data_IF_453913372212
#
_entry.id   IF_453913372212
#
_cell.length_a   1.000
_cell.length_b   1.000
_cell.length_c   1.000
_cell.angle_alpha   90.00
_cell.angle_beta   90.00
_cell.angle_gamma   90.00
#
_symmetry.space_group_name_H-M   'P 1'
#
loop_
_entity.id
_entity.type
_entity.pdbx_description
1 polymer ?
#
# COMPACT_ATOMS: atom_id res chain seq x y z
N UNK A 1 2.71 15.47 -14.61
CA UNK A 1 3.00 14.23 -15.22
C UNK A 1 3.49 13.76 -14.22
N UNK A 2 4.38 13.96 -12.97
CA UNK A 2 4.66 13.29 -11.71
C UNK A 2 3.44 12.05 -10.73
N UNK A 3 2.63 12.76 -10.69
CA UNK A 3 1.55 12.05 -10.52
C UNK A 3 0.92 10.85 -11.31
N UNK A 4 0.56 11.25 -12.68
CA UNK A 4 0.45 10.46 -13.56
C UNK A 4 1.73 9.39 -13.14
N UNK A 5 3.10 9.22 -13.11
CA UNK A 5 4.04 8.72 -12.89
C UNK A 5 3.98 7.36 -12.05
N UNK A 6 3.82 8.04 -10.91
CA UNK A 6 3.26 7.40 -9.50
C UNK A 6 2.45 6.67 -10.04
N UNK A 7 1.15 6.85 -10.41
CA UNK A 7 -0.26 5.76 -10.33
C UNK A 7 0.52 5.17 -11.18
N UNK A 8 1.15 5.12 -12.16
CA UNK A 8 1.88 3.74 -12.84
C UNK A 8 2.68 3.37 -12.30
N UNK A 9 3.10 3.73 -11.57
CA UNK A 9 4.38 2.67 -10.31
C UNK A 9 3.41 1.99 -9.75
N UNK A 10 2.13 2.49 -9.18
CA UNK A 10 1.36 1.68 -7.98
C UNK A 10 1.19 0.74 -8.76
N UNK A 11 0.31 0.80 -10.40
CA UNK A 11 -0.20 -0.19 -11.11
C UNK A 11 0.59 -1.38 -11.58
N UNK A 12 2.20 -1.01 -11.79
CA UNK A 12 3.21 -2.12 -11.97
C UNK A 12 3.37 -3.20 -11.17
N UNK A 13 3.47 -2.20 -9.61
CA UNK A 13 3.65 -3.25 -8.55
C UNK A 13 2.15 -3.94 -8.42
N UNK A 14 1.15 -3.60 -8.23
CA UNK A 14 -0.16 -4.31 -8.33
C UNK A 14 -0.01 -5.57 -9.47
N UNK A 15 0.55 -5.52 -11.18
CA UNK A 15 0.20 -6.52 -11.79
C UNK A 15 1.15 -7.57 -11.26
N UNK A 16 2.52 -7.10 -10.70
CA UNK A 16 3.80 -7.88 -10.38
C UNK A 16 2.72 -8.74 -9.26
N UNK A 17 2.01 -8.28 -7.75
CA UNK A 17 1.66 -9.25 -7.00
C UNK A 17 1.02 -10.20 -7.19
N UNK A 18 -0.44 -9.53 -8.66
CA UNK A 18 -1.49 -10.44 -8.86
C UNK A 18 -0.53 -11.61 -9.79
N UNK A 19 0.12 -11.61 -11.02
CA UNK A 19 1.28 -12.35 -11.46
C UNK A 19 2.10 -13.66 -10.11
N UNK A 20 2.78 -13.00 -9.33
CA UNK A 20 2.59 -13.89 -8.39
C UNK A 20 1.74 -15.42 -7.61
N UNK A 21 0.73 -13.78 -7.10
CA UNK A 21 -0.23 -14.99 -6.92
C UNK A 21 -1.10 -16.07 -8.00
N UNK A 22 -1.01 -16.12 -9.51
CA UNK A 22 -1.71 -16.61 -9.49
C UNK A 22 -0.46 -17.86 -10.39
N UNK A 23 0.78 -17.30 -10.08
CA UNK A 23 1.90 -18.37 -10.32
C UNK A 23 1.66 -19.43 -8.97
N UNK A 24 1.26 -19.09 -8.35
CA UNK A 24 1.23 -19.80 -6.75
C UNK A 24 -0.30 -20.84 -7.03
N UNK A 25 -1.30 -20.28 -7.58
CA UNK A 25 -2.50 -21.04 -8.06
C UNK A 25 -2.23 -22.15 -8.80
N UNK A 26 -1.34 -21.76 -9.87
CA UNK A 26 -1.03 -22.57 -10.83
C UNK A 26 -0.23 -24.11 -10.28
N UNK A 27 0.76 -23.67 -9.67
CA UNK A 27 1.88 -24.47 -8.93
C UNK A 27 0.70 -24.95 -7.56
N UNK A 28 -0.17 -25.09 -7.17
CA UNK A 28 -1.21 -25.43 -6.38
C UNK A 28 -1.86 -26.44 -6.86
N UNK A 29 -2.27 -26.03 -8.27
CA UNK A 29 -3.16 -26.80 -9.07
C UNK A 29 -2.55 -28.19 -9.91
N UNK A 30 -1.35 -27.57 -10.61
CA UNK A 30 -0.80 -28.91 -10.83
C UNK A 30 -0.55 -29.98 -10.17
N UNK A 31 -0.19 -29.68 -8.53
CA UNK A 31 0.28 -30.22 -7.63
C UNK A 31 -1.28 -31.17 -7.52
N UNK A 32 -2.40 -30.83 -6.78
CA UNK A 32 -3.92 -31.16 -7.12
C UNK A 32 -3.90 -32.13 -8.13
N UNK A 33 -3.22 -32.07 -9.50
CA UNK A 33 -3.71 -33.07 -10.48
C UNK A 33 -2.75 -33.70 -10.49
N UNK A 34 -1.22 -33.91 -10.05
CA UNK A 34 -0.63 -35.20 -9.42
C UNK A 34 -0.87 -35.89 -8.44
N UNK A 35 -1.80 -35.46 -7.21
CA UNK A 35 -2.27 -36.05 -6.69
C UNK A 35 -3.44 -36.91 -7.08
N UNK A 36 -4.23 -36.23 -7.77
CA UNK A 36 -5.46 -36.45 -8.36
C UNK A 36 -4.70 -37.98 -9.50
N UNK A 37 -4.13 -38.22 -10.16
CA UNK A 37 -3.37 -38.81 -10.83
C UNK A 37 -2.99 -40.09 -10.37
N UNK A 38 -2.43 -39.82 -8.97
CA UNK A 38 -1.77 -41.02 -8.19
C UNK A 38 -2.56 -41.68 -7.50
N UNK A 39 -4.00 -40.69 -6.88
CA UNK A 39 -4.79 -41.58 -6.85
C UNK A 39 -5.85 -42.79 -7.69
N UNK A 40 -6.11 -42.19 -8.84
CA UNK A 40 -6.31 -42.81 -9.66
C UNK A 40 -5.66 -44.09 -10.03
N UNK A 41 -4.50 -43.96 -10.25
CA UNK A 41 -3.54 -45.11 -10.50
C UNK A 41 -3.53 -45.92 -9.16
N UNK A 42 -3.71 -45.94 -8.06
CA UNK A 42 -3.85 -46.97 -6.38
C UNK A 42 -5.46 -47.17 -7.00
N UNK A 43 -6.04 -46.99 -7.18
CA UNK A 43 -7.52 -47.42 -8.08
C UNK A 43 -7.28 -48.05 -8.27
N UNK A 44 -6.73 -48.39 -10.02
CA UNK A 44 -6.50 -49.19 -10.76
C UNK A 44 -5.91 -50.50 -10.43
N UNK A 45 -4.80 -49.98 -9.43
CA UNK A 45 -4.48 -51.18 -9.53
C UNK A 45 -5.06 -52.04 -7.73
N UNK A 46 -6.06 -51.70 -7.17
CA UNK A 46 -6.76 -51.90 -6.15
C UNK A 46 -8.19 -52.73 -7.11
N UNK A 47 -8.26 -52.10 -7.85
CA UNK A 47 -9.34 -52.91 -9.15
C UNK A 47 -8.81 -53.92 -10.00
N UNK A 48 -7.45 -53.89 -10.17
CA UNK A 48 -6.61 -55.52 -10.85
C UNK A 48 -6.46 -56.34 -9.90
N UNK A 49 -6.37 -56.34 -8.66
CA UNK A 49 -6.29 -57.08 -7.27
C UNK A 49 -7.67 -57.58 -7.25
N UNK A 50 -8.70 -56.64 -6.92
CA UNK A 50 -10.37 -57.56 -6.81
C UNK A 50 -10.37 -58.46 -7.91
N UNK A 51 -9.87 -57.61 -9.55
CA UNK A 51 -10.03 -58.83 -10.35
C UNK A 51 -9.69 -60.11 -10.03
N UNK A 52 -8.05 -60.69 -9.84
CA UNK A 52 -7.93 -61.21 -10.17
C UNK A 52 -7.76 -62.43 -8.37
N UNK A 53 -9.20 -61.93 -7.70
CA UNK A 53 -9.28 -62.59 -6.64
C UNK A 53 -10.45 -63.45 -7.05
N UNK A 54 -10.62 -65.04 -6.74
CA UNK A 54 -11.95 -65.71 -7.24
C UNK A 54 -12.75 -65.20 -6.18
N UNK A 55 -14.30 -65.44 -7.15
CA UNK A 55 -15.40 -64.63 -7.06
C UNK A 55 -16.41 -65.48 -6.05
N UNK A 56 -16.23 -65.22 -4.74
CA UNK A 56 -17.73 -65.71 -3.79
C UNK A 56 -18.78 -64.38 -4.46
N UNK A 57 -19.87 -64.72 -4.73
CA UNK A 57 -21.36 -64.25 -5.47
C UNK A 57 -21.74 -62.86 -4.36
N UNK A 58 -21.23 -62.56 -3.40
CA UNK A 58 -21.89 -61.53 -2.33
C UNK A 58 -21.07 -60.76 -1.45
N UNK A 59 -19.94 -60.16 -1.24
CA UNK A 59 -20.17 -58.98 -0.47
C UNK A 59 -19.26 -57.58 -1.45
N UNK A 60 -18.61 -58.08 -2.69
CA UNK A 60 -18.32 -56.70 -3.60
C UNK A 60 -19.18 -55.69 -3.60
N UNK A 61 -20.80 -55.45 -3.54
CA UNK A 61 -21.04 -53.77 -3.27
C UNK A 61 -21.12 -53.69 -1.99
N UNK A 62 -20.91 -54.21 -0.76
CA UNK A 62 -20.45 -53.42 0.38
C UNK A 62 -19.23 -52.96 0.77
N UNK A 63 -18.23 -53.28 -0.22
CA UNK A 63 -16.93 -53.39 -0.09
C UNK A 63 -16.57 -51.72 -0.99
N UNK A 64 -17.13 -52.35 -2.60
CA UNK A 64 -17.37 -50.48 -3.15
C UNK A 64 -17.90 -49.58 -2.26
N UNK A 65 -19.28 -49.60 -1.58
CA UNK A 65 -19.69 -48.49 -0.81
C UNK A 65 -19.10 -48.42 0.04
N UNK A 66 -18.27 -48.74 0.45
CA UNK A 66 -16.91 -48.42 2.03
C UNK A 66 -15.94 -47.82 1.05
N UNK A 67 -15.40 -48.30 0.00
CA UNK A 67 -14.41 -47.45 -0.72
C UNK A 67 -14.98 -46.17 -1.09
N UNK A 68 -15.83 -45.86 -1.33
CA UNK A 68 -16.78 -45.00 -2.10
C UNK A 68 -16.99 -43.59 -0.80
N UNK A 69 -17.31 -44.23 0.79
CA UNK A 69 -17.19 -43.49 1.51
C UNK A 69 -16.32 -42.55 2.27
N UNK A 70 -14.92 -43.47 1.80
CA UNK A 70 -13.75 -43.45 1.81
C UNK A 70 -13.22 -42.65 1.53
N UNK A 71 -13.37 -42.34 0.07
CA UNK A 71 -12.96 -41.63 -0.95
C UNK A 71 -13.75 -40.19 -0.79
N UNK A 72 -14.77 -40.88 -0.82
CA UNK A 72 -15.45 -39.17 -0.09
C UNK A 72 -15.50 -38.36 1.31
N UNK A 73 -15.07 -39.05 2.36
CA UNK A 73 -14.34 -38.35 3.77
C UNK A 73 -13.04 -37.83 2.98
N UNK A 74 -12.21 -38.22 2.45
CA UNK A 74 -10.72 -38.08 1.85
C UNK A 74 -10.75 -36.92 0.91
N UNK A 75 -11.50 -37.03 0.16
CA UNK A 75 -12.03 -35.72 -0.62
C UNK A 75 -12.89 -34.46 -0.33
N UNK A 76 -13.43 -34.48 0.61
CA UNK A 76 -14.09 -33.37 1.81
C UNK A 76 -13.01 -33.15 2.48
N UNK A 77 -11.64 -34.00 3.19
CA UNK A 77 -11.05 -33.62 4.01
C UNK A 77 -9.70 -32.70 2.90
N UNK A 78 -9.41 -33.49 1.63
CA UNK A 78 -8.56 -32.83 0.97
C UNK A 78 -9.11 -31.28 0.99
N UNK A 79 -10.56 -31.03 0.47
CA UNK A 79 -10.72 -29.62 -0.30
C UNK A 79 -10.68 -28.78 1.04
N UNK A 80 -11.16 -29.08 2.15
CA UNK A 80 -10.71 -28.46 3.71
C UNK A 80 -9.29 -28.22 3.95
N UNK A 81 -8.38 -29.17 3.88
CA UNK A 81 -7.17 -28.62 3.93
C UNK A 81 -6.52 -27.85 3.13
N UNK A 82 -6.97 -27.70 1.40
CA UNK A 82 -6.60 -27.22 0.63
C UNK A 82 -6.67 -25.53 1.15
N UNK A 83 -8.47 -25.57 1.48
CA UNK A 83 -8.75 -24.49 1.92
C UNK A 83 -8.03 -23.51 2.91
N UNK A 84 -7.91 -24.32 3.77
CA UNK A 84 -7.32 -23.89 5.13
C UNK A 84 -5.34 -23.46 4.75
N UNK A 85 -4.98 -23.96 3.58
CA UNK A 85 -3.13 -23.55 3.52
C UNK A 85 -3.43 -22.53 2.76
N UNK A 86 -4.32 -22.68 1.67
CA UNK A 86 -4.61 -21.19 1.13
C UNK A 86 -4.93 -19.72 2.04
N UNK A 87 -6.02 -19.88 2.67
CA UNK A 87 -5.68 -18.83 4.17
C UNK A 87 -4.45 -18.80 4.50
N UNK A 88 -4.09 -19.79 5.29
CA UNK A 88 -2.63 -19.55 5.61
C UNK A 88 -1.48 -19.02 4.42
N UNK A 89 -1.57 -19.03 4.04
CA UNK A 89 -0.74 -19.07 2.88
C UNK A 89 -0.67 -17.47 2.14
N UNK A 90 -2.12 -16.53 2.14
CA UNK A 90 -2.70 -15.38 2.79
C UNK A 90 -2.47 -14.62 3.56
N UNK A 91 -2.21 -15.17 5.01
CA UNK A 91 -2.23 -14.86 5.87
C UNK A 91 -0.66 -14.59 6.09
N UNK A 92 0.41 -15.73 5.71
CA UNK A 92 1.71 -15.39 5.48
C UNK A 92 1.94 -14.37 4.58
N UNK A 93 1.26 -13.88 3.41
CA UNK A 93 1.85 -12.99 2.55
C UNK A 93 1.52 -11.19 2.79
N UNK A 94 0.55 -11.82 3.72
CA UNK A 94 -0.01 -10.12 4.68
C UNK A 94 0.86 -9.96 5.63
N UNK A 95 1.70 -11.10 6.34
CA UNK A 95 2.79 -10.65 7.49
C UNK A 95 3.89 -10.42 6.18
N UNK A 96 4.12 -10.58 5.62
CA UNK A 96 5.33 -10.57 4.71
C UNK A 96 5.05 -9.06 3.52
N UNK A 97 4.29 -9.17 3.13
CA UNK A 97 3.89 -7.87 2.69
C UNK A 97 3.84 -6.89 3.83
N UNK A 98 3.68 -6.65 4.79
CA UNK A 98 4.42 -5.71 5.97
C UNK A 98 5.42 -5.63 6.60
N UNK A 99 6.26 -7.16 6.62
CA UNK A 99 7.51 -7.19 6.73
C UNK A 99 7.89 -6.34 6.03
N UNK A 100 7.64 -6.51 4.52
CA UNK A 100 8.18 -6.17 3.17
C UNK A 100 8.13 -4.42 3.80
N UNK A 101 6.57 -3.76 3.96
CA UNK A 101 6.87 -2.30 4.18
C UNK A 101 7.63 -1.99 5.14
N UNK A 102 8.02 -2.70 6.21
CA UNK A 102 8.83 -2.33 7.19
C UNK A 102 9.93 -2.28 6.69
N UNK A 103 10.78 -3.89 6.01
CA UNK A 103 11.78 -3.57 5.39
C UNK A 103 12.23 -2.58 4.90
N UNK A 104 11.39 -2.06 3.68
CA UNK A 104 11.44 -0.80 2.83
C UNK A 104 11.60 0.62 3.93
N UNK A 105 11.16 0.28 4.73
CA UNK A 105 11.92 1.53 5.76
C UNK A 105 13.20 1.37 6.31
N UNK A 106 13.57 0.52 5.91
CA UNK A 106 15.47 -0.15 6.61
C UNK A 106 16.58 0.34 4.98
N UNK A 107 17.51 1.25 5.61
CA UNK A 107 18.20 1.14 4.53
C UNK A 107 19.91 0.38 5.24
N UNK A 108 20.47 -0.44 3.99
CA UNK A 108 21.84 -1.16 4.62
C UNK A 108 22.83 -0.45 3.65
N UNK A 109 23.82 0.16 4.59
CA UNK A 109 24.82 0.59 4.10
C UNK A 109 26.24 -0.29 4.21
N UNK A 110 26.48 -0.55 3.30
CA UNK A 110 27.86 -1.71 3.52
C UNK A 110 29.21 -0.82 2.70
N UNK A 111 30.47 -1.60 3.35
CA UNK A 111 31.58 -0.89 3.33
C UNK A 111 31.74 0.79 4.12
N UNK A 112 31.20 0.67 5.12
CA UNK A 112 31.51 1.46 6.51
C UNK A 112 32.67 1.05 7.51
N UNK A 113 33.86 1.72 7.39
CA UNK A 113 34.67 1.26 8.58
C UNK A 113 34.21 1.17 9.77
N UNK A 114 34.35 0.49 10.85
CA UNK A 114 34.38 0.29 11.77
C UNK A 114 35.18 0.84 12.86
N UNK A 115 35.23 1.87 13.74
CA UNK A 115 36.21 2.78 14.72
C UNK A 115 36.06 2.40 15.92
N UNK A 116 37.17 1.82 16.66
CA UNK A 116 36.71 1.36 18.07
C UNK A 116 35.92 2.10 19.04
N UNK A 117 36.09 3.41 18.82
CA UNK A 117 35.19 4.31 19.59
C UNK A 117 33.52 4.91 19.08
N UNK A 118 33.65 4.19 18.14
CA UNK A 118 32.25 4.58 17.19
C UNK A 118 30.83 4.63 17.62
N UNK A 119 30.50 5.83 17.46
CA UNK A 119 28.97 5.79 17.89
C UNK A 119 28.10 5.67 16.16
N UNK A 120 27.54 4.83 15.48
CA UNK A 120 27.61 4.54 14.69
C UNK A 120 26.50 5.75 14.02
N UNK A 121 25.49 6.29 14.70
CA UNK A 121 24.92 6.74 14.08
C UNK A 121 25.65 8.45 13.90
N UNK A 122 26.65 8.63 14.06
CA UNK A 122 27.32 9.88 14.03
C UNK A 122 28.06 9.50 12.62
N UNK A 123 28.62 8.36 12.48
CA UNK A 123 29.58 7.93 11.20
C UNK A 123 28.35 7.74 10.70
N UNK A 124 27.19 7.46 10.16
CA UNK A 124 26.28 7.09 9.40
C UNK A 124 25.62 8.88 9.04
N UNK A 125 25.78 9.59 9.76
CA UNK A 125 25.20 11.10 9.42
C UNK A 125 26.39 11.87 8.98
N UNK A 126 27.16 11.31 9.05
CA UNK A 126 28.91 11.85 8.61
C UNK A 126 28.92 11.30 7.32
N UNK A 127 28.36 10.46 7.15
CA UNK A 127 28.51 9.36 5.77
C UNK A 127 27.43 10.25 4.58
N UNK A 128 26.44 10.53 5.40
CA UNK A 128 25.04 10.95 4.49
C UNK A 128 25.16 12.78 3.95
N UNK A 129 25.95 13.29 4.80
CA UNK A 129 26.34 14.92 4.53
C UNK A 129 27.79 14.78 3.46
N UNK A 130 28.45 13.94 3.90
CA UNK A 130 29.71 14.08 3.02
C UNK A 130 29.98 13.57 1.61
N UNK A 131 29.02 11.98 2.06
CA UNK A 131 29.68 11.36 0.24
C UNK A 131 27.59 11.35 -0.43
N UNK A 132 26.80 11.43 0.44
CA UNK A 132 25.61 11.90 -0.11
C UNK A 132 25.22 13.40 -0.68
N UNK A 133 25.42 14.47 0.22
CA UNK A 133 25.83 15.38 0.01
C UNK A 133 24.13 15.97 1.03
N UNK A 134 23.53 15.22 1.84
CA UNK A 134 22.28 15.58 2.13
C UNK A 134 22.76 16.12 3.98
N UNK A 135 22.43 17.28 4.14
CA UNK A 135 22.29 18.38 5.21
C UNK A 135 22.01 17.94 6.25
N UNK A 136 20.71 17.43 6.10
CA UNK A 136 20.46 16.89 7.76
C UNK A 136 19.44 15.57 7.95
N UNK A 137 19.74 14.21 7.55
CA UNK A 137 19.44 13.14 7.16
C UNK A 137 18.71 12.97 8.91
N UNK A 138 17.46 12.55 8.97
CA UNK A 138 16.62 11.90 10.03
C UNK A 138 16.88 10.84 10.47
N UNK A 139 17.85 10.24 10.76
CA UNK A 139 18.11 8.55 11.28
C UNK A 139 17.66 8.73 12.53
N UNK A 140 16.72 7.60 12.83
CA UNK A 140 16.21 7.17 13.20
C UNK A 140 16.80 6.15 14.58
N UNK A 141 16.71 5.36 13.98
CA UNK A 141 18.50 4.47 14.29
C UNK A 141 19.18 3.77 13.70
N UNK A 142 20.85 3.59 14.07
CA UNK A 142 22.02 2.74 13.28
C UNK A 142 22.41 1.92 13.99
N UNK A 143 22.63 0.51 13.12
CA UNK A 143 23.04 -0.31 13.98
C UNK A 143 24.00 -1.42 13.06
N UNK A 144 25.44 -1.73 13.41
CA UNK A 144 25.69 -2.51 12.80
C UNK A 144 25.57 -3.84 13.00
N UNK A 145 25.01 -4.14 11.66
CA UNK A 145 25.03 -6.15 11.52
C UNK A 145 26.01 -6.87 11.50
N UNK A 146 25.83 -7.82 12.35
CA UNK A 146 26.76 -9.01 12.40
C UNK A 146 27.12 -9.49 13.53
N UNK A 147 27.97 -10.32 14.02
CA UNK A 147 28.84 -10.43 15.20
C UNK A 147 30.03 -9.71 15.31
N UNK A 148 30.82 -9.50 16.23
CA UNK A 148 32.10 -8.98 16.01
C UNK A 148 32.70 -10.22 16.27
N UNK A 149 33.34 -10.01 15.37
CA UNK A 149 34.21 -11.63 15.55
C UNK A 149 35.80 -11.09 15.40
N UNK A 150 36.67 -12.15 16.15
CA UNK A 150 37.91 -11.91 15.64
C UNK A 150 38.75 -11.70 13.55
N UNK A 151 37.85 -11.98 12.60
CA UNK A 151 38.34 -11.90 11.80
C UNK A 151 37.78 -10.58 10.91
N UNK A 152 37.46 -9.33 11.75
CA UNK A 152 37.85 -8.26 11.03
C UNK A 152 36.36 -7.51 11.05
N UNK A 153 36.00 -6.09 10.23
CA UNK A 153 35.13 -5.27 10.83
C UNK A 153 33.47 -5.46 10.28
N UNK A 154 32.74 -5.52 11.11
CA UNK A 154 31.33 -5.68 10.59
C UNK A 154 31.06 -4.55 8.94
N UNK A 155 30.27 -5.25 8.25
CA UNK A 155 30.72 -4.69 6.68
C UNK A 155 29.47 -3.91 6.61
N UNK A 156 28.46 -3.93 7.65
CA UNK A 156 27.40 -3.27 7.17
C UNK A 156 26.59 -3.24 7.93
N UNK A 157 26.09 -1.70 8.01
CA UNK A 157 25.33 -0.78 8.73
C UNK A 157 23.87 -1.11 8.39
N UNK A 158 22.87 -1.21 9.25
CA UNK A 158 21.11 -0.88 9.14
C UNK A 158 20.45 0.28 9.48
N UNK A 159 20.23 0.83 9.06
CA UNK A 159 19.24 2.08 9.24
C UNK A 159 17.60 2.55 9.38
N UNK A 160 17.40 2.96 10.36
CA UNK A 160 16.20 2.79 9.89
C UNK A 160 15.67 4.86 10.58
N UNK A 161 15.00 4.90 8.97
CA UNK A 161 14.73 6.36 8.63
C UNK A 161 13.64 6.64 8.50
N UNK A 162 12.98 7.90 9.45
CA UNK A 162 11.83 8.05 9.59
C UNK A 162 11.04 8.62 8.17
N UNK A 163 9.78 8.35 7.75
CA UNK A 163 9.20 8.57 6.95
C UNK A 163 8.73 9.85 6.09
N UNK A 164 9.31 11.00 6.88
CA UNK A 164 9.49 12.27 6.31
C UNK A 164 10.60 12.87 5.51
N UNK A 165 11.35 11.29 4.74
CA UNK A 165 12.51 11.90 4.12
C UNK A 165 12.91 11.06 2.58
N UNK A 166 11.72 11.30 1.83
CA UNK A 166 10.95 10.87 0.52
C UNK A 166 12.59 11.07 -0.60
N UNK A 167 13.07 12.28 -0.11
CA UNK A 167 14.49 12.73 -0.39
C UNK A 167 15.60 11.73 -0.86
N UNK A 168 16.06 10.77 -0.01
CA UNK A 168 16.74 9.97 0.39
C UNK A 168 16.59 8.56 -0.75
N UNK A 169 15.40 8.28 -1.06
CA UNK A 169 14.50 7.09 -1.99
C UNK A 169 15.02 7.67 -2.97
N UNK A 170 14.70 8.51 -3.53
CA UNK A 170 14.41 8.93 -5.10
C UNK A 170 16.03 9.01 -5.46
N UNK A 171 16.94 9.15 -4.27
CA UNK A 171 18.68 9.78 -4.80
C UNK A 171 19.09 8.19 -5.21
N UNK A 172 18.78 7.10 -4.76
CA UNK A 172 19.02 5.52 -4.48
C UNK A 172 18.35 5.33 -5.91
N UNK A 173 17.32 5.55 -6.62
CA UNK A 173 16.89 4.93 -7.52
C UNK A 173 17.15 5.80 -8.72
N UNK A 174 17.48 6.63 -8.88
CA UNK A 174 18.50 7.27 -9.45
C UNK A 174 19.61 6.35 -10.18
N UNK A 175 19.79 5.48 -11.04
CA UNK A 175 21.12 5.57 -11.73
C UNK A 175 21.84 6.58 -11.60
N UNK A 176 23.42 6.72 -11.07
CA UNK A 176 24.13 7.26 -11.11
C UNK A 176 24.93 7.44 -12.73
N UNK A 177 24.22 7.80 -13.79
CA UNK A 177 24.99 8.31 -15.03
C UNK A 177 23.49 9.01 -15.08
N UNK A 178 23.44 10.31 -15.94
CA UNK A 178 22.76 11.29 -16.68
C UNK A 178 22.67 10.47 -18.04
N UNK A 179 21.27 9.63 -18.43
CA UNK A 179 20.78 9.37 -19.75
C UNK A 179 20.00 10.55 -20.09
N UNK A 180 20.18 10.77 -21.43
CA UNK A 180 19.04 11.96 -21.82
C UNK A 180 17.41 11.28 -21.98
N UNK A 181 16.62 12.16 -22.11
CA UNK A 181 15.17 11.95 -22.34
C UNK A 181 15.13 10.65 -23.85
N UNK A 182 15.11 9.74 -23.34
CA UNK A 182 14.33 8.75 -24.86
C UNK A 182 13.04 7.78 -24.11
N UNK A 183 12.03 8.12 -25.25
CA UNK A 183 10.96 7.27 -25.56
C UNK A 183 10.17 6.34 -24.48
N UNK A 184 8.94 7.21 -24.20
CA UNK A 184 7.07 6.89 -24.36
C UNK A 184 6.98 5.35 -24.90
N UNK A 185 7.72 4.62 -25.57
CA UNK A 185 7.71 3.92 -25.67
C UNK A 185 7.63 2.24 -24.97
N UNK A 186 8.35 2.80 -24.17
CA UNK A 186 8.67 1.22 -23.43
C UNK A 186 7.55 1.15 -22.16
N UNK A 187 6.44 1.98 -21.97
CA UNK A 187 5.55 1.43 -21.24
C UNK A 187 4.76 1.50 -21.60
N UNK A 188 4.37 1.57 -23.14
CA UNK A 188 3.44 1.13 -24.15
C UNK A 188 3.89 -0.38 -24.22
N UNK A 189 5.11 -0.59 -24.47
CA UNK A 189 5.55 -2.29 -25.10
C UNK A 189 5.46 -2.86 -23.44
N UNK A 190 5.48 -2.69 -22.37
CA UNK A 190 5.43 -3.20 -21.30
C UNK A 190 4.28 -3.58 -20.85
N UNK A 191 2.74 -2.43 -21.79
CA UNK A 191 1.34 -3.34 -21.34
C UNK A 191 0.98 -4.04 -22.23
N UNK A 192 1.11 -3.55 -23.55
CA UNK A 192 1.15 -4.64 -24.55
C UNK A 192 1.54 -6.10 -24.54
N UNK A 193 3.32 -6.10 -23.94
CA UNK A 193 3.86 -7.28 -23.15
C UNK A 193 2.70 -8.24 -22.48
N UNK A 194 2.28 -7.43 -21.08
CA UNK A 194 1.42 -8.21 -20.52
C UNK A 194 -0.02 -8.90 -20.69
N UNK A 195 -0.40 -7.73 -21.86
CA UNK A 195 -1.61 -8.56 -22.68
C UNK A 195 -1.54 -9.31 -23.16
N UNK A 196 -0.31 -9.70 -24.34
CA UNK A 196 0.49 -10.80 -24.87
C UNK A 196 0.42 -12.17 -24.09
N UNK A 197 0.79 -11.77 -22.99
CA UNK A 197 1.35 -12.96 -21.80
C UNK A 197 -0.35 -13.61 -21.44
N UNK A 198 -0.76 -12.29 -21.05
CA UNK A 198 -2.08 -13.09 -20.84
C UNK A 198 -2.96 -13.17 -21.51
N UNK A 199 -2.55 -13.40 -23.03
CA UNK A 199 -3.27 -13.79 -24.32
C UNK A 199 -2.77 -15.50 -24.19
N UNK A 200 -1.73 -15.36 -24.08
CA UNK A 200 -0.85 -16.84 -24.13
C UNK A 200 -1.46 -17.99 -22.85
N UNK A 201 -1.69 -17.05 -21.95
CA UNK A 201 -2.18 -18.31 -20.80
C UNK A 201 -3.22 -18.56 -20.53
N UNK A 202 -4.33 -17.24 -21.22
CA UNK A 202 -5.59 -18.20 -22.05
C UNK A 202 -5.23 -19.28 -22.91
N UNK A 203 -4.63 -19.20 -23.64
CA UNK A 203 -4.54 -20.00 -24.91
C UNK A 203 -4.35 -20.97 -24.52
N UNK A 204 -2.84 -21.63 -23.65
CA UNK A 204 -2.44 -22.48 -22.37
C UNK A 204 -3.60 -23.30 -21.99
N UNK A 205 -4.21 -22.31 -21.13
CA UNK A 205 -6.00 -23.03 -20.13
C UNK A 205 -6.88 -23.66 -21.07
N UNK A 206 -6.89 -22.97 -22.22
CA UNK A 206 -8.20 -23.58 -23.11
C UNK A 206 -7.34 -24.92 -23.77
N UNK A 207 -6.01 -24.81 -24.12
CA UNK A 207 -5.31 -26.28 -24.42
C UNK A 207 -5.39 -26.91 -23.80
N UNK A 208 -5.08 -27.11 -21.97
CA UNK A 208 -5.49 -27.89 -20.93
C UNK A 208 -6.43 -28.49 -21.09
N UNK A 209 -7.49 -27.89 -20.67
CA UNK A 209 -8.84 -28.05 -20.25
C UNK A 209 -9.18 -29.01 -22.03
N UNK A 210 -8.92 -29.23 -22.97
CA UNK A 210 -8.92 -29.78 -24.20
C UNK A 210 -8.47 -31.17 -24.23
N UNK A 211 -6.97 -30.87 -23.24
CA UNK A 211 -6.23 -32.56 -23.36
C UNK A 211 -7.16 -33.09 -21.47
N UNK A 212 -7.67 -32.62 -20.77
CA UNK A 212 -8.52 -32.93 -20.12
C UNK A 212 -9.91 -33.32 -20.37
N UNK A 213 -10.56 -33.01 -21.60
CA UNK A 213 -11.63 -33.63 -22.27
C UNK A 213 -11.43 -34.69 -22.87
N UNK A 214 -10.58 -34.39 -23.60
CA UNK A 214 -9.74 -35.75 -24.61
C UNK A 214 -9.46 -37.38 -23.28
N UNK A 215 -8.63 -36.72 -22.57
CA UNK A 215 -8.38 -37.83 -21.76
C UNK A 215 -9.72 -38.27 -20.99
N UNK A 216 -10.81 -37.72 -20.21
CA UNK A 216 -11.98 -37.98 -19.98
C UNK A 216 -12.55 -39.32 -21.02
N UNK A 217 -12.62 -38.76 -22.05
CA UNK A 217 -13.47 -39.39 -23.48
C UNK A 217 -12.83 -40.39 -23.20
N UNK A 218 -11.56 -41.07 -23.29
CA UNK A 218 -10.35 -42.14 -23.82
C UNK A 218 -10.38 -42.44 -22.63
N UNK A 219 -10.73 -42.18 -21.59
CA UNK A 219 -10.99 -42.86 -20.19
C UNK A 219 -12.40 -43.66 -20.47
N UNK A 220 -13.43 -42.93 -20.91
CA UNK A 220 -14.61 -42.88 -20.20
C UNK A 220 -14.98 -44.00 -21.34
N UNK A 221 -14.23 -44.31 -22.59
CA UNK A 221 -14.17 -45.28 -23.86
C UNK A 221 -13.62 -46.17 -23.30
N UNK A 222 -12.34 -46.15 -22.91
CA UNK A 222 -11.97 -47.65 -22.00
C UNK A 222 -12.87 -48.61 -21.22
N UNK A 223 -13.74 -47.61 -20.11
CA UNK A 223 -14.23 -48.08 -19.29
C UNK A 223 -15.48 -49.17 -19.96
N UNK A 224 -16.18 -48.28 -21.37
CA UNK A 224 -17.46 -49.03 -21.93
C UNK A 224 -17.25 -49.91 -22.25
N UNK A 225 -15.91 -49.98 -23.16
CA UNK A 225 -15.33 -51.18 -23.81
C UNK A 225 -14.95 -52.22 -22.65
N UNK A 226 -14.47 -52.25 -21.63
CA UNK A 226 -14.21 -53.09 -20.92
C UNK A 226 -15.43 -53.62 -20.00
N UNK A 227 -16.72 -52.72 -19.71
CA UNK A 227 -17.70 -52.96 -19.36
C UNK A 227 -18.36 -53.96 -19.95
N UNK A 228 -18.64 -53.51 -21.37
CA UNK A 228 -19.28 -53.91 -22.45
C UNK A 228 -18.86 -56.08 -22.38
N UNK A 229 -17.55 -56.03 -22.97
CA UNK A 229 -16.42 -57.29 -22.88
C UNK A 229 -16.81 -58.05 -21.48
N UNK A 230 -16.56 -57.70 -20.01
CA UNK A 230 -16.34 -58.27 -19.46
C UNK A 230 -17.62 -58.99 -18.34
N UNK A 231 -18.59 -57.79 -18.59
CA UNK A 231 -19.83 -58.49 -17.14
C UNK A 231 -21.17 -57.33 -17.69
N UNK A 232 -21.80 -58.07 -18.67
CA UNK A 232 -22.96 -57.11 -19.01
C UNK A 232 -23.87 -56.91 -18.32
N UNK A 233 -24.42 -57.39 -17.06
CA UNK A 233 -25.57 -57.15 -15.92
C UNK A 233 -24.96 -56.56 -14.97
N UNK A 234 -23.71 -55.29 -14.68
CA UNK A 234 -23.33 -54.90 -13.55
C UNK A 234 -23.38 -53.03 -14.33
N UNK A 235 -23.66 -53.18 -15.40
CA UNK A 235 -23.33 -51.91 -16.20
C UNK A 235 -24.05 -50.94 -15.91
N UNK A 236 -25.82 -51.08 -15.54
CA UNK A 236 -26.06 -50.31 -15.22
C UNK A 236 -26.01 -48.97 -13.61
N UNK A 237 -25.69 -49.78 -12.81
CA UNK A 237 -25.39 -49.48 -11.77
C UNK A 237 -23.99 -48.39 -11.36
N UNK A 238 -23.26 -48.81 -12.60
CA UNK A 238 -21.74 -48.07 -12.57
C UNK A 238 -22.34 -46.44 -13.36
N UNK A 239 -22.99 -46.81 -14.43
CA UNK A 239 -23.17 -45.43 -15.16
C UNK A 239 -23.92 -44.18 -13.80
N UNK A 240 -24.89 -45.10 -13.02
CA UNK A 240 -25.24 -43.99 -12.52
C UNK A 240 -24.77 -44.02 -11.06
N UNK A 241 -23.32 -44.28 -10.44
CA UNK A 241 -22.80 -43.87 -9.64
C UNK A 241 -22.01 -42.92 -10.22
N UNK A 242 -21.48 -42.96 -11.41
CA UNK A 242 -20.42 -41.75 -12.09
C UNK A 242 -21.41 -40.72 -12.58
N UNK A 243 -22.31 -40.95 -12.65
CA UNK A 243 -23.55 -39.37 -12.50
C UNK A 243 -24.10 -38.80 -11.72
N UNK A 244 -24.28 -39.54 -10.32
CA UNK A 244 -24.14 -39.10 -9.19
C UNK A 244 -22.90 -38.52 -8.79
N UNK A 245 -21.66 -38.81 -8.79
CA UNK A 245 -20.60 -38.46 -8.78
C UNK A 245 -20.13 -36.95 -9.46
N UNK A 246 -20.20 -36.99 -10.85
CA UNK A 246 -20.43 -35.82 -11.57
C UNK A 246 -21.35 -34.60 -11.14
N UNK A 247 -22.32 -35.30 -10.42
CA UNK A 247 -23.51 -33.84 -10.31
C UNK A 247 -22.84 -33.55 -8.78
N UNK A 248 -22.48 -34.23 -7.99
CA UNK A 248 -21.54 -34.36 -6.73
C UNK A 248 -20.31 -33.24 -6.99
N UNK A 249 -19.46 -33.25 -7.90
CA UNK A 249 -18.06 -32.67 -8.82
C UNK A 249 -18.75 -31.06 -9.10
N UNK A 250 -19.80 -31.18 -9.69
CA UNK A 250 -20.39 -29.23 -10.20
C UNK A 250 -20.65 -28.81 -9.48
N UNK A 251 -21.97 -29.26 -7.96
CA UNK A 251 -22.25 -28.74 -7.11
C UNK A 251 -20.93 -28.23 -6.08
N UNK A 252 -19.82 -29.31 -5.56
CA UNK A 252 -18.69 -28.65 -5.09
C UNK A 252 -17.82 -27.53 -5.88
N UNK A 253 -17.71 -27.31 -7.24
CA UNK A 253 -17.16 -26.90 -8.17
C UNK A 253 -18.13 -25.20 -8.18
N UNK A 254 -19.26 -25.44 -8.10
CA UNK A 254 -20.27 -23.77 -7.92
C UNK A 254 -19.81 -23.86 -6.65
N UNK A 255 -19.97 -24.30 -5.10
CA UNK A 255 -19.47 -24.28 -3.92
C UNK A 255 -18.24 -23.01 -4.04
N UNK A 256 -17.32 -23.63 -4.56
CA UNK A 256 -16.06 -23.38 -4.51
C UNK A 256 -15.78 -21.53 -5.48
N UNK A 257 -16.31 -21.56 -6.09
CA UNK A 257 -16.76 -20.41 -7.47
C UNK A 257 -17.50 -19.31 -6.57
N UNK A 258 -18.70 -19.51 -5.98
CA UNK A 258 -19.18 -18.75 -4.75
C UNK A 258 -18.49 -18.38 -3.75
N UNK A 259 -17.62 -18.83 -3.31
CA UNK A 259 -16.97 -18.55 -2.19
C UNK A 259 -15.65 -18.17 -2.86
N UNK A 260 -15.30 -17.88 -3.72
CA UNK A 260 -13.86 -17.07 -4.52
C UNK A 260 -14.77 -15.80 -4.62
N UNK A 261 -15.93 -15.59 -5.45
CA UNK A 261 -16.92 -14.30 -5.32
C UNK A 261 -17.11 -13.56 -4.86
N UNK A 262 -17.54 -14.07 -2.72
CA UNK A 262 -18.21 -13.58 -2.28
C UNK A 262 -16.59 -13.03 -1.46
N UNK A 263 -15.22 -13.65 -1.14
CA UNK A 263 -14.39 -13.45 -0.98
C UNK A 263 -13.86 -11.69 -1.25
N UNK A 264 -13.87 -11.87 -2.99
CA UNK A 264 -13.73 -10.76 -3.79
C UNK A 264 -14.14 -9.50 -3.78
N UNK A 265 -15.70 -9.89 -3.68
CA UNK A 265 -16.91 -9.03 -3.46
C UNK A 265 -16.72 -8.10 -1.65
N UNK A 266 -16.11 -9.02 -1.16
CA UNK A 266 -15.96 -8.13 0.43
C UNK A 266 -14.98 -7.41 0.36
N UNK A 267 -13.45 -7.89 -0.50
CA UNK A 267 -12.37 -7.20 -0.60
C UNK A 267 -12.29 -6.09 -1.47
N UNK A 268 -13.50 -5.81 -2.10
CA UNK A 268 -13.85 -4.69 -3.05
C UNK A 268 -14.45 -3.81 -2.51
N UNK A 269 -15.68 -4.68 -1.48
CA UNK A 269 -16.09 -3.32 -0.66
C UNK A 269 -15.16 -2.74 0.39
N UNK A 270 -14.40 -3.20 1.01
CA UNK A 270 -13.54 -3.08 2.14
C UNK A 270 -12.71 -1.71 1.03
N UNK A 271 -12.47 -1.82 0.49
CA UNK A 271 -11.64 -0.69 -0.53
C UNK A 271 -12.40 0.48 -0.76
N UNK A 272 -14.06 0.33 -1.62
CA UNK A 272 -14.77 1.36 -1.71
C UNK A 272 -14.68 1.95 -0.44
N UNK A 273 -14.70 1.32 1.05
CA UNK A 273 -15.61 2.06 2.09
C UNK A 273 -14.09 2.70 2.37
N UNK A 274 -12.92 2.59 2.18
CA UNK A 274 -11.75 2.90 2.77
C UNK A 274 -11.23 4.38 1.66
N UNK A 275 -11.89 4.05 0.35
CA UNK A 275 -11.41 5.51 -0.73
C UNK A 275 -12.53 6.12 -0.30
N UNK A 276 -14.09 6.15 -0.29
CA UNK A 276 -15.28 6.83 0.43
C UNK A 276 -14.82 7.66 1.65
N UNK A 277 -14.47 6.99 2.40
CA UNK A 277 -13.78 7.81 3.77
C UNK A 277 -12.89 8.81 3.48
N UNK A 278 -11.93 8.42 2.61
CA UNK A 278 -10.57 9.22 2.14
C UNK A 278 -11.56 10.46 1.49
N UNK A 279 -12.27 10.17 0.47
CA UNK A 279 -12.90 11.65 0.40
C UNK A 279 -14.29 12.56 0.90
N UNK A 280 -14.40 11.51 1.77
CA UNK A 280 -15.24 12.67 3.23
C UNK A 280 -14.51 13.06 3.78
N UNK A 281 -13.07 12.90 4.34
CA UNK A 281 -12.41 13.89 4.52
C UNK A 281 -11.45 14.74 4.19
N UNK A 282 -11.35 14.45 2.44
CA UNK A 282 -10.92 15.66 2.07
C UNK A 282 -11.64 16.68 1.55
N UNK A 283 -13.32 16.64 1.52
CA UNK A 283 -14.59 17.46 1.63
C UNK A 283 -14.23 18.32 2.74
N UNK A 284 -14.55 17.64 3.82
CA UNK A 284 -14.76 18.01 5.11
C UNK A 284 -13.56 19.16 5.08
N UNK A 285 -12.30 18.58 4.79
CA UNK A 285 -10.92 19.69 5.20
C UNK A 285 -11.33 20.57 4.13
N UNK A 286 -11.75 20.88 2.76
CA UNK A 286 -12.01 21.94 1.70
C UNK A 286 -12.73 22.95 2.20
N UNK A 287 -14.23 22.12 2.97
CA UNK A 287 -15.20 23.00 3.73
C UNK A 287 -14.57 23.66 4.80
N UNK A 288 -13.53 23.01 5.34
CA UNK A 288 -13.01 24.34 6.81
C UNK A 288 -12.31 25.34 6.24
N UNK A 289 -11.48 24.65 5.19
CA UNK A 289 -10.37 25.75 4.42
C UNK A 289 -10.87 27.11 3.70
N UNK A 290 -11.84 26.62 3.39
CA UNK A 290 -13.32 27.39 2.63
C UNK A 290 -13.63 28.63 3.78
N UNK A 291 -14.24 28.04 4.70
CA UNK A 291 -15.07 28.45 5.75
C UNK A 291 -13.73 29.52 6.36
N UNK A 292 -12.33 29.15 6.93
CA UNK A 292 -11.16 29.89 6.90
C UNK A 292 -10.32 30.75 6.32
N UNK A 293 -10.91 30.71 5.26
CA UNK A 293 -9.98 31.82 4.00
C UNK A 293 -10.27 33.52 4.42
N UNK A 294 -11.47 33.56 4.76
CA UNK A 294 -11.33 35.03 4.70
C UNK A 294 -10.89 35.48 6.59
N UNK A 295 -10.56 34.45 7.42
CA UNK A 295 -10.16 34.56 9.07
C UNK A 295 -8.33 34.94 8.86
N UNK A 296 -7.88 36.09 10.20
CA UNK A 296 -6.64 36.23 10.47
C UNK A 296 -6.63 36.38 11.71
N UNK A 297 -5.84 35.85 12.75
CA UNK A 297 -5.09 35.75 13.59
C UNK A 297 -4.33 36.43 14.16
N UNK A 298 -4.72 37.12 15.26
CA UNK A 298 -4.14 38.12 15.76
C UNK A 298 -3.70 37.98 16.88
N UNK A 299 -2.27 37.83 17.19
CA UNK A 299 -1.31 37.19 18.75
C UNK A 299 -0.55 38.33 19.01
N UNK A 300 -0.62 38.15 20.54
CA UNK A 300 0.08 38.56 21.44
C UNK A 300 -0.77 40.76 21.40
N UNK A 301 -2.14 40.88 21.18
CA UNK A 301 -2.49 41.64 21.52
C UNK A 301 -3.33 41.28 23.43
N UNK A 302 -2.48 42.59 24.31
CA UNK A 302 -3.05 42.62 25.94
C UNK A 302 -4.49 42.35 26.22
N UNK A 303 -4.97 41.60 27.25
CA UNK A 303 -6.25 41.20 27.37
C UNK A 303 -7.04 42.35 28.31
N UNK A 304 -7.74 43.40 28.12
CA UNK A 304 -8.42 44.11 29.51
C UNK A 304 -9.82 43.85 29.68
N UNK A 305 -10.21 43.77 31.07
CA UNK A 305 -11.80 43.46 31.17
C UNK A 305 -12.29 44.44 30.55
N UNK A 306 -13.63 43.72 29.85
CA UNK A 306 -14.74 44.55 29.65
C UNK A 306 -14.29 45.16 28.04
N UNK A 307 -13.39 44.42 27.54
CA UNK A 307 -12.67 45.03 26.25
C UNK A 307 -14.17 44.44 24.99
N UNK A 308 -14.02 45.96 24.15
CA UNK A 308 -14.60 46.07 23.07
C UNK A 308 -13.31 45.30 21.91
N UNK A 309 -13.31 44.03 22.01
CA UNK A 309 -12.35 43.44 20.73
C UNK A 309 -12.59 43.81 19.76
N UNK A 310 -14.04 44.55 19.05
CA UNK A 310 -13.96 44.76 17.53
C UNK A 310 -13.32 46.24 17.65
N UNK A 311 -13.96 47.39 18.59
CA UNK A 311 -12.97 48.42 18.35
C UNK A 311 -11.57 48.85 18.78
N UNK A 312 -10.77 47.60 19.90
CA UNK A 312 -9.70 47.55 19.88
C UNK A 312 -8.76 46.73 18.74
N UNK A 313 -8.95 46.22 17.74
CA UNK A 313 -9.01 45.87 16.80
C UNK A 313 -8.62 46.66 15.48
N UNK A 314 -9.65 47.45 15.33
CA UNK A 314 -10.14 48.65 14.04
C UNK A 314 -8.89 49.93 14.66
N UNK A 315 -8.75 49.82 15.57
CA UNK A 315 -7.66 51.05 16.56
C UNK A 315 -6.40 50.69 15.73
N UNK A 316 -6.12 49.48 16.34
CA UNK A 316 -5.24 48.86 15.85
C UNK A 316 -4.80 48.83 14.52
N UNK A 317 -5.56 48.54 13.38
CA UNK A 317 -5.59 48.71 11.89
C UNK A 317 -5.19 50.35 11.43
N UNK A 318 -6.29 51.05 12.20
CA UNK A 318 -6.22 52.38 11.93
C UNK A 318 -4.69 53.13 12.03
N UNK A 319 -4.22 52.79 13.49
CA UNK A 319 -2.99 53.76 14.48
C UNK A 319 -1.47 52.82 13.52
N UNK A 320 -1.88 51.10 13.77
CA UNK A 320 -0.26 50.42 13.44
C UNK A 320 0.32 50.37 12.21
N UNK A 321 -0.53 50.09 11.66
CA UNK A 321 -1.26 49.29 10.21
C UNK A 321 -1.11 50.36 9.74
N UNK A 322 -1.79 51.09 9.41
CA UNK A 322 -2.03 52.44 8.80
C UNK A 322 -3.18 52.41 7.42
N UNK A 323 -4.24 51.24 7.89
CA UNK A 323 -5.47 51.16 7.19
C UNK A 323 -6.48 51.52 7.56
N UNK A 324 -6.83 52.47 6.57
CA UNK A 324 -8.21 53.85 7.07
C UNK A 324 -9.58 52.67 7.07
N UNK A 325 -9.82 51.57 6.24
CA UNK A 325 -10.82 51.29 6.34
C UNK A 325 -10.53 49.53 6.59
N UNK A 326 -10.35 48.70 7.14
CA UNK A 326 -9.91 47.19 6.91
C UNK A 326 -11.23 45.93 6.50
N UNK A 327 -12.37 46.88 6.75
CA UNK A 327 -14.02 46.05 6.30
C UNK A 327 -13.98 44.95 7.09
N UNK A 328 -13.39 44.86 8.78
CA UNK A 328 -13.68 43.15 9.02
C UNK A 328 -15.06 43.60 9.56
N UNK A 329 -15.93 42.10 9.87
CA UNK A 329 -17.05 41.47 9.54
C UNK A 329 -17.37 41.46 11.23
N UNK A 330 -16.15 40.63 12.02
CA UNK A 330 -16.24 40.21 13.26
C UNK A 330 -14.70 40.36 14.02
N UNK A 331 -14.77 40.24 14.79
CA UNK A 331 -13.38 39.90 15.88
C UNK A 331 -13.62 39.27 17.28
N UNK A 332 -13.33 38.32 17.81
CA UNK A 332 -13.62 37.52 18.98
C UNK A 332 -12.55 36.81 19.42
N UNK A 333 -12.23 36.87 20.80
CA UNK A 333 -11.04 36.00 20.97
C UNK A 333 -11.28 34.75 21.51
N UNK A 334 -10.39 33.67 20.89
CA UNK A 334 -10.37 32.39 20.96
C UNK A 334 -9.71 31.77 22.08
N UNK A 335 -10.10 30.61 22.10
CA UNK A 335 -9.23 29.60 23.04
C UNK A 335 -9.48 30.05 24.69
N UNK A 336 -9.11 29.56 25.38
CA UNK A 336 -8.83 29.86 26.65
C UNK A 336 -7.63 30.68 27.55
N UNK A 337 -8.37 31.12 28.43
CA UNK A 337 -7.58 32.39 29.72
C UNK A 337 -6.69 31.77 30.04
N UNK A 338 -5.19 31.90 29.60
CA UNK A 338 -3.88 31.85 30.44
C UNK A 338 -2.98 32.70 30.77
N UNK A 339 -2.51 32.63 31.92
CA UNK A 339 -1.84 34.13 32.63
C UNK A 339 -0.52 34.40 31.82
N UNK A 340 -0.02 33.08 30.88
CA UNK A 340 1.41 33.57 30.70
C UNK A 340 1.25 34.36 29.40
N UNK A 341 0.05 34.14 28.48
CA UNK A 341 -0.20 34.67 27.28
C UNK A 341 -1.53 35.16 26.90
N UNK A 342 -1.80 36.10 25.95
CA UNK A 342 -2.89 36.93 25.70
C UNK A 342 -3.75 35.78 24.64
N UNK A 343 -4.69 35.86 24.83
CA UNK A 343 -6.02 35.03 23.81
C UNK A 343 -5.86 35.33 22.54
N UNK A 344 -5.76 34.14 21.61
CA UNK A 344 -5.17 34.82 19.81
C UNK A 344 -7.37 35.45 19.43
N UNK A 345 -7.13 37.01 19.02
CA UNK A 345 -8.08 37.28 18.21
C UNK A 345 -8.16 36.67 16.82
N UNK A 346 -9.66 35.92 16.65
CA UNK A 346 -9.57 35.33 15.51
C UNK A 346 -11.17 36.80 14.65
N UNK A 347 -10.29 37.22 13.81
CA UNK A 347 -10.81 38.47 13.09
C UNK A 347 -11.15 38.11 11.38
N UNK A 348 -12.93 37.82 11.12
CA UNK A 348 -13.09 37.90 10.19
C UNK A 348 -13.56 39.21 9.18
N UNK A 349 -12.84 39.00 8.10
CA UNK A 349 -13.19 40.10 6.83
C UNK A 349 -14.11 40.38 5.87
N UNK A 350 -14.41 40.87 5.07
CA UNK A 350 -15.24 40.85 4.18
C UNK A 350 -14.82 40.20 2.98
N UNK A 351 -14.07 40.48 2.42
CA UNK A 351 -13.59 40.15 1.51
C UNK A 351 -11.81 39.36 1.10
N UNK A 352 -11.40 38.40 0.16
CA UNK A 352 -10.07 38.24 0.30
C UNK A 352 -9.20 39.55 0.13
N UNK A 353 -9.54 40.10 -0.69
CA UNK A 353 -9.39 42.01 -1.19
C UNK A 353 -9.05 42.51 0.33
N UNK A 354 -9.86 42.74 1.19
CA UNK A 354 -9.89 43.27 2.51
C UNK A 354 -9.19 42.82 3.38
N UNK A 355 -9.09 41.55 3.47
CA UNK A 355 -7.97 40.62 4.03
C UNK A 355 -6.43 40.84 3.34
N UNK A 356 -5.81 40.84 2.33
CA UNK A 356 -4.59 40.83 1.50
C UNK A 356 -4.92 42.71 2.16
N UNK A 357 -5.40 43.39 1.79
CA UNK A 357 -4.72 45.11 1.90
C UNK A 357 -4.48 45.16 3.74
N UNK A 358 -5.48 44.78 4.49
CA UNK A 358 -5.18 44.46 6.05
C UNK A 358 -3.80 43.91 6.53
N UNK A 359 -3.38 42.91 5.40
CA UNK A 359 -2.01 41.98 5.74
C UNK A 359 -1.42 42.84 4.92
N UNK A 360 -1.20 43.71 4.02
CA UNK A 360 0.19 44.13 3.22
C UNK A 360 0.85 45.20 4.24
N UNK A 361 0.49 45.96 5.12
CA UNK A 361 1.60 46.59 5.63
C UNK A 361 1.85 45.68 7.48
N UNK A 362 1.77 44.15 7.37
CA UNK A 362 2.00 43.73 8.45
C UNK A 362 3.80 44.26 9.16
N UNK A 363 4.48 44.08 8.15
CA UNK A 363 5.73 44.86 8.77
C UNK A 363 6.31 45.76 9.29
N UNK A 364 5.16 46.39 9.52
CA UNK A 364 5.28 47.34 10.79
C UNK A 364 5.05 47.05 12.22
N UNK A 365 4.56 45.67 12.69
CA UNK A 365 4.34 45.12 13.60
C UNK A 365 5.45 44.88 14.21
N UNK A 366 6.61 45.09 13.50
CA UNK A 366 7.53 44.04 14.11
C UNK A 366 8.45 45.00 15.10
N UNK A 367 8.76 44.07 16.38
CA UNK A 367 9.03 44.60 17.45
C UNK A 367 7.97 45.10 18.42
N UNK A 368 7.25 45.08 18.05
CA UNK A 368 5.71 45.38 18.95
C UNK A 368 4.84 44.00 19.74
N UNK A 369 5.78 42.46 19.52
CA UNK A 369 5.79 41.35 20.06
C UNK A 369 3.69 40.91 19.37
N UNK A 370 3.50 41.90 18.21
CA UNK A 370 2.20 41.56 17.76
C UNK A 370 2.44 40.82 16.38
N UNK A 371 1.39 40.02 16.04
CA UNK A 371 1.45 38.66 14.80
C UNK A 371 0.13 38.88 13.87
N UNK A 372 0.13 38.50 13.10
CA UNK A 372 -0.72 38.19 12.26
C UNK A 372 -0.78 37.23 11.23
N UNK A 373 -0.93 35.97 11.69
CA UNK A 373 -0.88 35.00 11.16
C UNK A 373 -2.48 34.62 10.46
N UNK A 374 -2.55 33.46 9.20
CA UNK A 374 -3.50 32.89 8.71
C UNK A 374 -3.82 32.58 9.48
N UNK A 375 -5.29 32.08 9.55
CA UNK A 375 -6.43 30.84 10.21
C UNK A 375 -6.24 29.61 9.11
N UNK A 376 -5.28 28.62 9.40
CA UNK A 376 -5.01 27.84 8.81
C UNK A 376 -5.56 26.24 9.60
N UNK A 377 -6.24 25.42 8.43
CA UNK A 377 -6.71 24.23 9.09
C UNK A 377 -5.29 22.87 9.49
N UNK A 378 -5.92 22.51 10.52
CA UNK A 378 -4.42 21.61 11.07
C UNK A 378 -3.43 20.71 9.78
N UNK A 379 -3.90 20.12 9.07
CA UNK A 379 -2.99 20.29 7.64
C UNK A 379 -2.46 21.20 7.32
N UNK A 380 -3.30 22.00 6.80
CA UNK A 380 -2.31 23.09 6.40
C UNK A 380 -0.89 23.75 7.24
N UNK A 381 -1.10 23.91 8.86
CA UNK A 381 -0.60 23.83 9.42
C UNK A 381 0.41 22.85 9.36
N UNK A 382 0.74 21.90 9.22
CA UNK A 382 1.78 20.39 9.13
C UNK A 382 2.41 20.90 7.93
N UNK A 383 1.29 21.07 6.60
CA UNK A 383 2.00 21.48 5.53
C UNK A 383 3.03 22.59 5.49
N UNK A 384 2.84 23.45 6.44
CA UNK A 384 3.47 25.01 6.76
C UNK A 384 4.76 24.63 7.10
N UNK A 385 4.59 23.82 8.08
CA UNK A 385 5.96 23.30 9.17
C UNK A 385 6.58 22.72 8.29
N UNK A 386 6.38 22.04 7.52
CA UNK A 386 7.54 20.91 6.14
C UNK A 386 8.10 21.84 5.60
N UNK A 387 7.43 23.09 4.82
CA UNK A 387 8.03 24.18 4.29
C UNK A 387 9.06 25.12 4.88
N UNK A 388 8.26 25.47 6.08
CA UNK A 388 9.28 26.51 6.76
C UNK A 388 10.38 25.26 7.37
N UNK A 389 10.58 24.35 7.32
CA UNK A 389 11.98 22.95 7.66
C UNK A 389 12.63 23.27 6.71
N UNK A 390 12.14 23.19 5.17
CA UNK A 390 13.12 23.31 4.11
C UNK A 390 13.60 24.67 4.24
N UNK A 391 12.99 25.96 4.33
CA UNK A 391 13.44 27.10 4.11
C UNK A 391 14.55 27.34 5.22
N UNK A 392 14.20 26.97 6.49
CA UNK A 392 15.53 27.06 7.32
C UNK A 392 16.53 25.99 6.68
N UNK A 393 16.34 24.96 6.44
CA UNK A 393 17.57 23.79 6.39
C UNK A 393 18.17 23.98 4.74
N UNK A 394 17.98 25.43 3.73
CA UNK A 394 18.02 25.64 2.62
C UNK A 394 18.98 27.12 3.10
N UNK A 395 18.73 27.65 4.14
CA UNK A 395 19.29 29.03 4.52
C UNK A 395 20.26 28.73 5.47
N UNK A 396 20.57 27.72 6.17
CA UNK A 396 21.45 26.64 7.27
C UNK A 396 22.36 26.91 6.06
N UNK A 397 22.35 26.44 4.66
CA UNK A 397 22.94 25.86 3.58
C UNK A 397 23.60 27.17 2.80
N UNK A 398 23.46 28.10 3.18
CA UNK A 398 23.79 29.86 2.90
C UNK A 398 23.10 29.85 1.84
N UNK A 399 22.18 29.27 1.17
CA UNK A 399 20.91 29.65 -0.13
C UNK A 399 20.30 30.43 0.22
N UNK A 400 19.93 30.90 -0.72
CA UNK A 400 18.80 32.44 -0.21
C UNK A 400 17.19 31.58 -0.48
N UNK A 401 16.97 31.55 0.40
CA UNK A 401 15.17 30.52 0.55
C UNK A 401 14.16 31.40 1.62
N UNK A 402 13.04 31.32 0.99
CA UNK A 402 12.04 32.01 1.70
C UNK A 402 10.75 31.10 1.41
N UNK A 403 9.75 32.12 2.13
CA UNK A 403 8.50 31.19 2.26
C UNK A 403 7.32 32.68 1.21
N UNK A 404 6.62 32.08 0.24
CA UNK A 404 5.88 32.49 -1.00
C UNK A 404 4.57 31.91 -0.40
N UNK A 405 3.57 32.55 -0.48
CA UNK A 405 1.95 31.79 -0.33
C UNK A 405 2.29 30.41 0.09
N UNK A 406 2.93 30.18 1.26
CA UNK A 406 2.69 28.88 2.13
C UNK A 406 3.74 27.82 1.34
N UNK A 407 4.50 28.40 0.48
CA UNK A 407 5.55 27.21 -0.42
C UNK A 407 6.73 28.01 0.09
N UNK A 408 7.80 27.12 0.18
CA UNK A 408 9.06 26.91 0.29
C UNK A 408 9.70 27.89 -1.33
N UNK A 409 10.15 28.47 -1.57
CA UNK A 409 10.85 29.37 -2.54
C UNK A 409 12.29 29.26 -2.30
N UNK A 410 12.93 28.07 -3.19
CA UNK A 410 14.58 28.36 -3.10
C UNK A 410 15.35 28.93 -4.41
N UNK A 411 15.82 29.67 -4.11
CA UNK A 411 16.94 30.68 -5.20
C UNK A 411 18.22 29.76 -5.21
N UNK A 412 18.53 30.02 -6.76
CA UNK A 412 19.90 29.34 -6.95
C UNK A 412 21.17 30.16 -6.52
N UNK A 413 20.57 32.04 -6.02
CA UNK A 413 21.38 32.68 -5.31
C UNK A 413 22.07 32.19 -3.72
N UNK A 414 23.27 32.04 -4.19
CA UNK A 414 24.20 32.34 -2.66
C UNK A 414 23.81 33.07 -2.30
N UNK A 415 23.67 33.66 -0.47
CA UNK A 415 24.23 34.56 -0.10
C UNK A 415 25.28 35.07 0.55
N UNK A 416 25.64 36.17 -0.49
CA UNK A 416 26.88 36.55 -0.13
C UNK A 416 27.28 36.91 0.80
N UNK A 417 28.01 36.46 1.70
CA UNK A 417 28.37 36.87 3.25
C UNK A 417 29.02 38.35 3.16
#
# INVERSE_FOLDING_TARGET
>A
MEAMYALLVEVSKEAIQVRTVMLTLQSENKRMQEMVTEQSATFKEQLKVLKETPAEPAPVTLDLKKALTSLESKMHSMVVTSRETQMEVMREQTKENEMQYIRRKNLRIAGLEETTDEVVLETVSEFFKETLRVSSPVVESARRLGKNSDRGPRPSVELQICTATHCIWNYFRGTGRFLPCGDRGDVCRGITSIKSEMSDLRFDFRKLSKRFDEHRADFTQKLEKVLKDEHPPIVPDFEKVFSEMDTKLRSYAEVARESQLTLLKEQELGRMAQLEKKMQERDKELADRSARRLNLRLVGMPEQEGEDVMAAVLQLYKEDLKVADPQVLQAVRVGRAVETHPRVILCRFKSVESLNVATSNRGLLKGRNLWLDPDLTPSQVEDRRQEVKKVRDAVASGVVAYLRDGKAVITSKRRET
#
